data_IF_573711097879
#
_entry.id   IF_573711097879
#
_cell.length_a   1.000
_cell.length_b   1.000
_cell.length_c   1.000
_cell.angle_alpha   90.00
_cell.angle_beta   90.00
_cell.angle_gamma   90.00
#
_symmetry.space_group_name_H-M   'P 1'
#
loop_
_entity.id
_entity.type
_entity.pdbx_description
1 polymer ?
#
# COMPACT_ATOMS: atom_id res chain seq x y z
N UNK A 1 -8.62 0.72 25.02
CA UNK A 1 -9.03 0.63 23.34
C UNK A 1 -8.87 1.64 22.89
N UNK A 2 -8.97 1.91 21.38
CA UNK A 2 -9.09 3.14 20.59
C UNK A 2 -10.92 3.46 20.89
N UNK A 3 -10.82 5.27 21.02
CA UNK A 3 -11.90 5.46 21.10
C UNK A 3 -12.52 6.28 20.36
N UNK A 4 -12.01 6.73 19.18
CA UNK A 4 -12.56 7.56 17.88
C UNK A 4 -12.19 6.77 16.63
N UNK A 5 -12.33 6.20 15.79
CA UNK A 5 -12.28 5.63 14.60
C UNK A 5 -13.04 6.09 13.44
N UNK A 6 -12.48 6.44 12.19
CA UNK A 6 -12.72 6.90 10.84
C UNK A 6 -12.69 5.79 10.11
N UNK A 7 -13.69 5.01 9.64
CA UNK A 7 -13.79 4.33 8.48
C UNK A 7 -13.95 5.01 7.19
N UNK A 8 -12.75 4.97 6.17
CA UNK A 8 -13.21 4.93 4.61
C UNK A 8 -13.10 4.04 3.66
N UNK A 9 -14.36 3.69 3.32
CA UNK A 9 -14.74 2.26 2.32
C UNK A 9 -15.79 2.69 1.66
N UNK A 10 -15.54 2.93 -0.22
CA UNK A 10 -16.70 2.85 -0.74
C UNK A 10 -17.55 1.58 -0.87
N UNK A 11 -17.38 0.83 -0.55
CA UNK A 11 -17.94 -0.41 -0.74
C UNK A 11 -19.06 -0.85 0.48
N UNK A 12 -20.53 -0.57 0.08
CA UNK A 12 -21.22 -0.42 2.15
C UNK A 12 -21.40 -1.72 2.13
N UNK A 13 -20.87 -2.94 1.35
CA UNK A 13 -20.89 -4.51 2.13
C UNK A 13 -19.86 -4.45 3.04
N UNK A 14 -19.03 -3.60 2.71
CA UNK A 14 -17.27 -4.43 3.45
C UNK A 14 -17.26 -3.45 4.56
N UNK A 15 -18.02 -1.99 4.09
CA UNK A 15 -18.48 -0.82 5.19
C UNK A 15 -18.98 -1.21 6.14
N UNK A 16 -20.20 -1.92 6.37
CA UNK A 16 -20.82 -2.60 7.44
C UNK A 16 -20.20 -3.46 8.19
N UNK A 17 -19.39 -4.87 7.40
CA UNK A 17 -18.72 -5.54 8.22
C UNK A 17 -17.74 -4.59 9.52
N UNK A 18 -17.42 -4.12 8.75
CA UNK A 18 -16.11 -3.29 9.16
C UNK A 18 -16.66 -2.59 10.48
N UNK A 19 -18.07 -1.99 10.51
CA UNK A 19 -19.01 -1.49 11.74
C UNK A 19 -18.93 -2.50 12.38
N UNK A 20 -19.70 -3.57 12.15
CA UNK A 20 -20.29 -4.20 12.94
C UNK A 20 -18.97 -4.84 14.16
N UNK A 21 -17.60 -5.12 13.66
CA UNK A 21 -16.67 -5.61 14.11
C UNK A 21 -15.98 -4.68 14.89
N UNK A 22 -16.45 -3.18 14.78
CA UNK A 22 -15.70 -2.18 16.18
C UNK A 22 -16.78 -2.50 16.82
N UNK A 23 -18.44 -2.72 16.64
CA UNK A 23 -19.89 -2.75 17.48
C UNK A 23 -19.50 -3.69 19.04
N UNK A 24 -19.02 -5.13 17.77
CA UNK A 24 -18.01 -6.17 19.04
C UNK A 24 -17.27 -5.65 20.26
N UNK A 25 -16.10 -4.74 19.09
CA UNK A 25 -15.28 -4.14 20.22
C UNK A 25 -15.74 -2.91 21.04
N UNK A 26 -16.55 -2.83 20.88
CA UNK A 26 -17.23 -1.68 21.95
C UNK A 26 -16.65 -0.75 21.71
N UNK A 27 -16.40 -0.22 20.80
CA UNK A 27 -16.00 0.83 19.82
C UNK A 27 -16.61 2.40 20.35
N UNK A 28 -16.56 3.64 21.48
CA UNK A 28 -17.56 4.65 21.36
C UNK A 28 -17.95 5.52 20.29
N UNK A 29 -17.00 5.91 19.53
CA UNK A 29 -17.20 7.02 18.84
C UNK A 29 -16.49 6.21 17.20
N UNK A 30 -17.46 5.84 16.39
CA UNK A 30 -17.21 5.53 14.94
C UNK A 30 -18.02 6.22 14.02
N UNK A 31 -17.13 7.01 13.43
CA UNK A 31 -17.69 7.34 11.96
C UNK A 31 -17.01 6.98 10.50
N UNK A 32 -17.93 7.07 9.55
CA UNK A 32 -17.73 6.08 8.41
C UNK A 32 -18.17 6.80 7.28
N UNK A 33 -17.40 7.14 6.35
CA UNK A 33 -17.75 7.64 5.16
C UNK A 33 -17.22 7.19 3.50
N UNK A 34 -18.14 7.15 2.45
CA UNK A 34 -17.86 6.42 1.38
C UNK A 34 -16.33 7.15 0.43
N UNK A 35 -16.29 8.26 0.90
CA UNK A 35 -15.12 9.36 0.14
C UNK A 35 -14.53 9.76 0.88
N UNK A 36 -12.69 9.96 -0.51
CA UNK A 36 -11.75 10.18 0.74
C UNK A 36 -11.49 11.55 0.71
N UNK A 37 -12.71 12.15 0.04
CA UNK A 37 -12.25 14.05 0.30
C UNK A 37 -13.16 14.03 1.86
N UNK A 38 -14.23 13.11 1.61
CA UNK A 38 -15.20 13.19 2.99
C UNK A 38 -14.30 12.66 4.50
N UNK A 39 -13.26 11.87 4.30
CA UNK A 39 -12.12 11.63 5.17
C UNK A 39 -11.36 12.51 5.72
N UNK A 40 -10.84 13.15 4.66
CA UNK A 40 -10.13 14.33 4.87
C UNK A 40 -10.68 15.33 5.68
N UNK A 41 -12.03 15.71 5.03
CA UNK A 41 -13.25 16.89 5.90
C UNK A 41 -13.16 16.15 7.25
N UNK A 42 -13.57 14.97 8.07
CA UNK A 42 -13.82 14.61 8.66
C UNK A 42 -12.42 14.78 9.82
N UNK A 43 -11.29 14.66 9.39
CA UNK A 43 -10.20 14.43 10.57
C UNK A 43 -9.54 16.13 10.31
N UNK A 44 -9.91 16.68 9.18
CA UNK A 44 -9.90 18.28 9.81
C UNK A 44 -10.57 18.83 11.00
N UNK A 45 -11.94 18.86 10.59
CA UNK A 45 -13.17 18.92 11.60
C UNK A 45 -12.74 18.10 12.99
N UNK A 46 -12.60 17.39 13.21
CA UNK A 46 -12.02 16.73 14.76
C UNK A 46 -10.92 17.39 14.92
N UNK A 47 -9.91 17.76 14.67
CA UNK A 47 -8.91 18.20 14.87
C UNK A 47 -9.45 19.55 15.35
N UNK A 48 -9.95 20.46 14.40
CA UNK A 48 -10.63 21.65 14.79
C UNK A 48 -11.27 21.69 16.06
N UNK A 49 -12.55 20.15 16.55
CA UNK A 49 -12.79 20.42 17.45
C UNK A 49 -11.92 19.92 18.84
N UNK A 50 -10.66 19.68 18.59
CA UNK A 50 -10.14 19.15 19.63
C UNK A 50 -10.82 17.67 20.01
N UNK A 51 -11.19 17.11 19.24
CA UNK A 51 -11.35 15.71 19.51
C UNK A 51 -10.94 15.00 18.18
N UNK A 52 -9.36 15.02 18.17
CA UNK A 52 -8.77 13.58 16.98
C UNK A 52 -9.02 12.67 16.89
N UNK A 53 -9.59 11.76 15.56
CA UNK A 53 -9.06 10.16 15.92
C UNK A 53 -8.55 9.47 16.17
N UNK A 54 -8.28 8.49 16.56
CA UNK A 54 -7.35 7.72 17.04
C UNK A 54 -6.63 6.91 15.74
N UNK A 55 -7.71 6.64 15.49
CA UNK A 55 -7.74 5.48 14.51
C UNK A 55 -8.18 5.84 12.98
N UNK A 56 -7.54 5.73 11.91
CA UNK A 56 -8.22 5.52 10.19
C UNK A 56 -7.87 3.93 9.89
N UNK A 57 -9.22 3.32 9.48
CA UNK A 57 -9.13 1.68 8.67
C UNK A 57 -9.89 2.80 7.64
N UNK A 58 -9.32 1.83 6.64
CA UNK A 58 -9.51 2.48 5.11
C UNK A 58 -8.85 1.87 3.95
N UNK A 59 -9.67 1.70 2.90
CA UNK A 59 -9.32 1.12 1.51
C UNK A 59 -8.20 1.19 1.22
N UNK A 60 -7.62 0.75 -0.13
CA UNK A 60 -6.24 1.38 -1.06
C UNK A 60 -7.42 1.56 -2.43
N UNK A 61 -8.12 1.54 -2.46
CA UNK A 61 -8.89 1.24 -3.87
C UNK A 61 -10.34 1.87 -3.84
N UNK A 62 -10.76 2.99 -4.59
CA UNK A 62 -12.06 3.29 -4.30
C UNK A 62 -12.93 3.31 -6.30
N UNK A 63 -13.58 3.25 -6.54
CA UNK A 63 -14.58 3.47 -7.59
C UNK A 63 -14.72 4.97 -8.07
N UNK A 64 -14.14 5.24 -8.94
CA UNK A 64 -14.63 6.54 -9.46
C UNK A 64 -15.82 6.77 -10.04
N UNK A 65 -17.05 7.58 -8.98
CA UNK A 65 -18.23 7.79 -9.82
C UNK A 65 -18.76 8.69 -9.98
N UNK A 66 -20.00 9.40 -10.63
CA UNK A 66 -20.53 10.58 -11.20
C UNK A 66 -19.91 11.78 -10.53
N UNK A 67 -19.56 11.74 -8.98
CA UNK A 67 -19.26 12.98 -7.77
C UNK A 67 -17.57 12.82 -8.05
N UNK A 68 -17.24 14.36 -8.92
CA UNK A 68 -15.61 14.32 -8.77
C UNK A 68 -15.30 14.80 -7.42
N UNK A 69 -14.15 13.89 -6.95
CA UNK A 69 -13.27 13.28 -5.86
C UNK A 69 -11.96 14.27 -6.49
N UNK A 70 -11.30 15.24 -4.97
CA UNK A 70 -9.65 14.91 -5.40
C UNK A 70 -8.54 14.14 -5.18
N UNK A 71 -9.31 13.48 -3.68
CA UNK A 71 -8.49 12.49 -3.81
C UNK A 71 -9.06 11.04 -4.11
N UNK A 72 -8.33 10.44 -5.23
CA UNK A 72 -8.86 9.37 -5.46
C UNK A 72 -8.80 7.80 -5.21
N UNK A 73 -7.83 7.47 -4.12
CA UNK A 73 -7.39 6.88 -3.61
C UNK A 73 -6.93 6.54 -1.93
N UNK A 74 -6.73 5.86 -1.29
CA UNK A 74 -6.49 5.61 -0.22
C UNK A 74 -5.34 5.65 0.33
N UNK A 75 -4.25 5.97 -0.66
CA UNK A 75 -2.63 6.32 -0.74
C UNK A 75 -3.09 7.48 -0.40
N UNK A 76 -2.94 8.54 -1.40
CA UNK A 76 -3.39 9.74 -1.19
C UNK A 76 -3.91 9.86 -0.12
N UNK A 77 -4.88 9.63 0.32
CA UNK A 77 -5.75 9.83 1.33
C UNK A 77 -4.89 9.64 2.81
N UNK A 78 -4.14 8.76 2.62
CA UNK A 78 -3.55 8.85 3.82
C UNK A 78 -1.88 9.62 3.71
N UNK A 79 -1.68 10.13 2.56
CA UNK A 79 -0.37 10.82 2.51
C UNK A 79 -1.16 12.28 3.03
N UNK A 80 -2.31 12.59 2.49
CA UNK A 80 -2.91 14.45 2.99
C UNK A 80 -3.42 13.69 4.32
N UNK A 81 -3.48 12.70 5.04
CA UNK A 81 -3.93 13.20 6.76
C UNK A 81 -2.72 13.09 7.08
N UNK A 82 -1.27 12.38 6.60
CA UNK A 82 -0.36 12.55 7.35
C UNK A 82 0.51 13.74 7.61
N UNK A 83 0.13 14.85 6.41
CA UNK A 83 0.65 15.88 6.61
C UNK A 83 -0.09 16.79 7.89
N UNK A 84 -1.04 16.89 8.07
CA UNK A 84 -2.63 17.78 9.15
C UNK A 84 -2.26 16.66 10.27
N UNK A 85 -2.20 14.99 10.55
CA UNK A 85 -2.40 14.59 11.80
C UNK A 85 -1.26 12.95 11.95
N UNK A 86 0.21 13.79 12.00
CA UNK A 86 0.95 12.76 11.85
C UNK A 86 0.86 11.35 13.23
N UNK A 87 0.22 11.17 13.70
CA UNK A 87 -0.19 10.59 15.05
C UNK A 87 -1.01 9.81 14.83
N UNK A 88 -2.22 10.24 13.98
CA UNK A 88 -3.24 8.87 13.99
C UNK A 88 -3.05 8.08 13.24
N UNK A 89 -3.47 6.68 14.08
CA UNK A 89 -3.00 5.37 13.24
C UNK A 89 -3.76 5.05 12.10
N UNK A 90 -3.11 4.18 11.43
CA UNK A 90 -4.05 3.84 10.09
C UNK A 90 -3.77 2.50 9.85
N UNK A 91 -4.53 1.35 9.85
CA UNK A 91 -4.82 0.37 9.19
C UNK A 91 -5.48 0.67 7.78
N UNK A 92 -4.84 -0.18 6.85
CA UNK A 92 -5.35 -0.49 5.32
C UNK A 92 -6.01 -1.53 5.55
N UNK A 93 -7.00 -1.91 4.84
CA UNK A 93 -7.95 -2.63 4.91
C UNK A 93 -8.40 -3.30 3.20
N UNK A 94 -7.29 -3.88 2.77
CA UNK A 94 -7.90 -3.99 0.94
C UNK A 94 -7.52 -5.56 0.76
N UNK A 95 -7.91 -5.63 -0.86
CA UNK A 95 -7.88 -6.93 -1.44
C UNK A 95 -6.41 -6.94 -1.96
N UNK A 96 -6.10 -6.11 -1.55
CA UNK A 96 -4.47 -5.92 -2.47
C UNK A 96 -3.66 -7.36 -2.10
N UNK A 97 -2.88 -7.87 -2.64
CA UNK A 97 -2.05 -9.36 -2.47
C UNK A 97 -0.93 -8.74 -2.66
N UNK A 98 -0.28 -8.43 -4.02
CA UNK A 98 1.15 -7.81 -4.16
C UNK A 98 2.06 -7.31 -3.00
N UNK A 99 2.63 -7.82 -2.42
CA UNK A 99 4.10 -7.61 -1.76
C UNK A 99 4.85 -6.47 -1.47
N UNK A 100 4.72 -6.29 -3.10
CA UNK A 100 5.37 -5.14 -3.24
C UNK A 100 4.60 -3.26 -2.56
N UNK A 101 3.72 -3.74 -2.89
CA UNK A 101 2.41 -2.64 -2.72
C UNK A 101 2.53 -2.54 -0.94
N UNK A 102 2.34 -3.69 -0.40
CA UNK A 102 1.94 -3.81 1.10
C UNK A 102 3.46 -4.04 1.51
N UNK A 103 4.18 -3.71 1.60
CA UNK A 103 5.66 -3.06 2.02
C UNK A 103 5.88 -2.09 1.79
N UNK A 104 5.51 -1.27 0.27
CA UNK A 104 5.68 0.20 0.17
C UNK A 104 4.95 0.88 1.29
N UNK A 105 3.33 0.23 1.71
CA UNK A 105 2.48 1.18 2.65
C UNK A 105 3.31 1.06 4.00
N UNK A 106 4.14 0.24 4.24
CA UNK A 106 4.99 0.44 5.83
C UNK A 106 5.98 1.35 5.61
N UNK A 107 6.49 1.13 4.93
CA UNK A 107 8.05 1.63 4.39
C UNK A 107 7.82 3.36 4.09
N UNK A 108 6.52 3.53 3.11
CA UNK A 108 6.99 5.28 2.89
C UNK A 108 5.53 5.60 3.27
N UNK A 109 4.10 4.84 3.38
CA UNK A 109 3.27 5.59 3.97
C UNK A 109 3.16 5.40 5.76
N UNK A 110 3.91 4.93 6.24
CA UNK A 110 3.91 4.52 7.60
C UNK A 110 2.70 4.06 8.26
N UNK A 111 2.15 2.97 7.29
CA UNK A 111 0.79 2.59 8.06
C UNK A 111 1.61 1.58 9.05
N UNK A 112 0.14 1.74 9.98
CA UNK A 112 0.27 0.71 11.58
C UNK A 112 -0.33 -1.14 10.93
N UNK A 113 -1.10 -0.97 10.59
CA UNK A 113 -1.75 -2.30 10.25
C UNK A 113 -1.81 -2.56 8.62
N UNK A 114 -1.98 -3.61 7.77
CA UNK A 114 -2.70 -3.78 7.00
C UNK A 114 -3.57 -5.30 6.97
N UNK A 115 -4.36 -5.85 6.13
CA UNK A 115 -5.99 -6.53 7.12
C UNK A 115 -6.30 -6.92 5.15
N UNK A 116 -6.27 -7.91 4.90
CA UNK A 116 -6.31 -8.53 3.62
C UNK A 116 -8.03 -8.58 3.87
N UNK A 117 -8.84 -8.02 2.52
CA UNK A 117 -10.43 -8.27 2.22
C UNK A 117 -10.24 -9.82 1.93
N UNK A 118 -10.57 -10.67 2.94
CA UNK A 118 -10.56 -12.40 2.76
C UNK A 118 -11.08 -13.49 3.46
N UNK A 119 -10.80 -14.40 3.63
CA UNK A 119 -11.97 -15.13 4.76
C UNK A 119 -10.93 -15.01 6.23
N UNK A 120 -12.32 -14.77 7.03
CA UNK A 120 -12.28 -14.46 8.39
C UNK A 120 -11.25 -12.98 8.36
N UNK A 121 -11.71 -11.65 7.62
CA UNK A 121 -10.99 -10.75 7.39
C UNK A 121 -11.65 -10.05 8.70
N UNK A 122 -12.71 -10.33 9.51
CA UNK A 122 -13.37 -9.41 10.69
C UNK A 122 -12.50 -10.13 11.44
N UNK A 123 -11.78 -11.31 11.40
CA UNK A 123 -10.74 -11.85 12.70
C UNK A 123 -9.35 -11.06 13.38
N UNK A 124 -8.84 -11.31 11.87
CA UNK A 124 -8.18 -10.59 11.49
C UNK A 124 -7.52 -9.05 11.58
N UNK A 125 -8.83 -8.13 11.59
CA UNK A 125 -9.18 -6.96 11.78
C UNK A 125 -9.14 -6.35 13.32
N UNK A 126 -10.22 -7.58 14.33
CA UNK A 126 -9.62 -7.19 15.55
C UNK A 126 -8.49 -7.49 16.01
N UNK A 127 -8.04 -8.54 15.46
CA UNK A 127 -6.20 -8.19 15.76
C UNK A 127 -5.47 -7.36 15.49
N UNK A 128 -5.71 -6.89 14.23
CA UNK A 128 -4.71 -5.80 13.88
C UNK A 128 -5.36 -4.56 14.70
N UNK A 129 -6.64 -4.41 15.05
CA UNK A 129 -6.77 -3.00 16.06
C UNK A 129 -6.03 -3.06 17.48
N UNK A 130 -6.02 -4.58 18.45
CA UNK A 130 -5.60 -4.66 18.65
C UNK A 130 -3.85 -4.35 19.25
N UNK A 131 -2.59 -5.31 18.18
CA UNK A 131 -1.90 -4.94 17.78
C UNK A 131 -1.37 -3.38 17.76
N UNK A 132 -2.24 -2.51 16.73
CA UNK A 132 -2.19 -1.26 16.47
C UNK A 132 -1.90 -0.29 17.74
N UNK A 133 -2.78 -0.61 18.61
CA UNK A 133 -3.16 0.23 19.85
C UNK A 133 -2.30 -0.06 20.90
N UNK A 134 -1.64 -0.94 21.12
CA UNK A 134 -0.30 -1.32 21.66
C UNK A 134 1.05 -0.66 20.83
N UNK A 135 0.83 0.19 19.60
CA UNK A 135 1.81 0.54 19.22
C UNK A 135 2.80 -0.43 18.44
N UNK A 136 1.96 -1.80 18.26
CA UNK A 136 3.13 -2.39 17.31
C UNK A 136 2.27 -2.77 15.82
N UNK A 137 2.80 -3.26 14.79
CA UNK A 137 2.75 -3.15 13.20
C UNK A 137 2.16 -4.17 13.24
N UNK A 138 0.81 -4.08 12.48
CA UNK A 138 0.31 -5.34 11.86
C UNK A 138 0.08 -6.29 10.97
N UNK A 139 0.68 -7.50 10.58
CA UNK A 139 0.69 -7.86 9.52
C UNK A 139 0.15 -9.19 9.62
N UNK A 140 -0.62 -9.87 8.72
CA UNK A 140 -0.69 -11.77 8.93
C UNK A 140 0.87 -12.45 8.72
N UNK A 141 0.56 -13.64 9.18
CA UNK A 141 2.08 -14.33 9.43
C UNK A 141 2.69 -14.60 7.47
N UNK A 142 1.44 -14.95 7.03
CA UNK A 142 1.24 -15.70 5.45
C UNK A 142 1.98 -14.62 4.67
N UNK A 143 1.03 -12.93 4.75
CA UNK A 143 1.54 -11.61 4.16
C UNK A 143 3.04 -11.43 4.66
N UNK A 144 3.27 -11.64 6.26
CA UNK A 144 5.00 -11.44 6.61
C UNK A 144 6.14 -12.45 6.10
N UNK A 145 5.71 -13.28 5.38
CA UNK A 145 6.61 -13.95 5.07
C UNK A 145 6.73 -13.66 3.78
N UNK A 146 5.68 -13.16 2.97
CA UNK A 146 5.73 -12.60 1.39
C UNK A 146 6.30 -11.59 1.52
N UNK A 147 6.10 -10.32 2.24
CA UNK A 147 7.29 -9.21 2.16
C UNK A 147 8.54 -9.26 2.25
N UNK A 148 8.92 -10.11 3.73
CA UNK A 148 10.17 -10.65 4.14
C UNK A 148 10.95 -11.26 2.43
N UNK A 149 10.48 -12.45 1.95
CA UNK A 149 10.75 -12.67 0.84
C UNK A 149 11.26 -11.97 -0.25
N UNK A 150 10.39 -10.92 -0.46
CA UNK A 150 10.24 -9.91 -1.10
C UNK A 150 11.91 -8.99 -0.81
N UNK A 151 11.67 -8.37 0.38
CA UNK A 151 13.07 -7.97 0.83
C UNK A 151 14.11 -8.41 1.20
N UNK A 152 14.38 -9.95 0.87
CA UNK A 152 15.70 -10.54 0.57
C UNK A 152 15.97 -10.36 -1.09
N UNK A 153 15.05 -9.88 -2.05
CA UNK A 153 15.53 -9.39 -3.40
C UNK A 153 16.55 -8.10 -3.72
N UNK A 154 16.43 -7.69 -2.64
CA UNK A 154 17.21 -5.72 -2.53
C UNK A 154 17.03 -5.32 -3.52
N UNK A 155 16.02 -5.18 -4.42
CA UNK A 155 16.05 -3.86 -5.94
C UNK A 155 16.48 -3.13 -5.39
N UNK A 156 17.30 -2.76 -6.22
CA UNK A 156 17.69 -1.42 -6.45
C UNK A 156 16.72 -0.49 -7.01
N UNK A 157 17.20 0.90 -6.94
CA UNK A 157 16.00 1.93 -7.77
C UNK A 157 16.39 1.70 -9.18
N UNK A 158 17.93 1.24 -9.44
CA UNK A 158 18.58 0.74 -10.62
C UNK A 158 17.36 -0.71 -11.61
N UNK A 159 17.16 -1.40 -10.40
CA UNK A 159 16.52 -2.72 -11.36
C UNK A 159 15.22 -2.23 -11.50
N UNK A 160 14.45 -1.50 -10.82
CA UNK A 160 13.48 -1.38 -10.77
C UNK A 160 13.34 0.12 -12.23
N UNK A 161 14.16 0.54 -12.21
CA UNK A 161 14.52 1.57 -13.60
C UNK A 161 14.58 0.47 -14.97
N UNK A 162 15.33 -0.90 -14.73
CA UNK A 162 15.88 -1.68 -15.87
C UNK A 162 14.59 -2.15 -16.16
N UNK A 163 13.85 -2.98 -15.16
CA UNK A 163 12.98 -3.90 -15.33
C UNK A 163 11.48 -2.62 -15.84
N UNK A 164 11.18 -1.88 -15.43
CA UNK A 164 10.08 -0.61 -15.87
C UNK A 164 10.23 -0.40 -17.29
N UNK A 165 11.82 -0.05 -17.84
CA UNK A 165 11.49 0.32 -19.30
C UNK A 165 11.24 -1.24 -20.12
N UNK A 166 11.58 -2.28 -19.85
CA UNK A 166 11.29 -3.31 -20.47
C UNK A 166 8.96 -3.49 -20.90
N UNK A 167 9.07 -3.46 -19.62
CA UNK A 167 7.73 -3.57 -19.58
C UNK A 167 7.02 -2.42 -20.20
N UNK A 168 7.52 -1.43 -20.69
CA UNK A 168 7.23 -0.18 -21.44
C UNK A 168 7.32 -0.65 -23.33
N UNK A 169 7.98 -1.88 -23.10
CA UNK A 169 8.41 -2.73 -24.31
C UNK A 169 9.44 -1.81 -24.89
N UNK A 170 10.57 -0.96 -23.99
CA UNK A 170 11.97 -0.64 -24.91
C UNK A 170 12.74 -1.80 -25.09
N UNK A 171 13.06 -2.50 -26.20
CA UNK A 171 14.19 -3.36 -26.07
C UNK A 171 15.39 -2.89 -25.77
N UNK A 172 16.08 -4.06 -24.84
CA UNK A 172 17.22 -4.00 -24.37
C UNK A 172 18.35 -3.19 -24.53
N UNK A 173 18.87 -3.15 -26.29
CA UNK A 173 19.73 -2.42 -27.04
C UNK A 173 19.20 -0.77 -26.56
N UNK A 174 18.39 -0.43 -26.70
CA UNK A 174 17.81 1.18 -26.47
C UNK A 174 17.80 1.89 -24.74
N UNK A 175 17.81 0.77 -24.20
CA UNK A 175 17.76 0.83 -22.83
C UNK A 175 19.18 2.26 -21.94
N UNK A 176 19.79 1.34 -22.78
CA UNK A 176 21.34 2.92 -22.54
C UNK A 176 20.91 4.19 -22.25
N UNK A 177 20.30 4.20 -24.02
CA UNK A 177 20.00 5.76 -24.22
C UNK A 177 18.79 6.48 -22.59
N UNK A 178 18.00 5.78 -22.85
CA UNK A 178 16.74 6.05 -21.72
C UNK A 178 17.16 6.18 -20.27
N UNK A 179 18.68 5.70 -20.29
CA UNK A 179 19.32 5.27 -18.83
C UNK A 179 19.99 7.32 -18.75
N UNK A 180 20.60 7.08 -19.86
CA UNK A 180 21.71 8.26 -19.81
C UNK A 180 21.09 9.46 -20.00
N UNK A 181 19.49 9.70 -20.79
CA UNK A 181 18.87 10.33 -20.65
C UNK A 181 18.23 11.32 -18.89
N UNK A 182 18.08 9.76 -18.31
CA UNK A 182 17.96 9.82 -16.78
C UNK A 182 19.17 10.13 -15.74
N UNK A 183 20.33 10.71 -16.35
CA UNK A 183 21.53 10.37 -15.45
C UNK A 183 21.53 9.40 -14.35
N UNK A 184 21.02 8.44 -15.48
CA UNK A 184 21.21 6.82 -14.30
C UNK A 184 22.31 6.14 -15.05
N UNK A 185 23.04 5.75 -14.01
CA UNK A 185 24.54 5.40 -14.23
C UNK A 185 24.77 3.40 -13.71
N UNK A 186 25.14 2.41 -13.93
CA UNK A 186 25.71 2.50 -15.44
C UNK A 186 24.86 2.51 -16.32
N UNK A 187 25.19 2.74 -17.92
CA UNK A 187 24.56 3.38 -18.91
C UNK A 187 24.76 2.31 -20.31
N UNK A 188 26.19 1.79 -20.02
CA UNK A 188 26.50 0.87 -21.30
C UNK A 188 25.52 -0.07 -21.30
N UNK A 189 25.98 -0.68 -22.44
CA UNK A 189 24.95 -1.84 -22.97
C UNK A 189 24.84 -3.29 -22.21
N UNK A 190 26.71 -3.12 -22.44
CA UNK A 190 27.05 -4.32 -21.68
C UNK A 190 26.84 -4.57 -19.96
N UNK A 191 26.94 -3.43 -19.31
CA UNK A 191 26.31 -3.08 -17.94
C UNK A 191 24.87 -3.28 -17.98
N UNK A 192 23.91 -3.06 -18.35
CA UNK A 192 22.03 -3.35 -18.32
C UNK A 192 22.27 -5.31 -18.69
N UNK A 193 23.21 -5.38 -19.71
CA UNK A 193 23.20 -7.02 -20.01
C UNK A 193 23.18 -8.06 -18.83
N UNK A 194 24.57 -7.52 -18.43
CA UNK A 194 24.91 -8.11 -16.95
C UNK A 194 23.95 -8.25 -16.21
N UNK A 195 23.77 -6.78 -15.75
CA UNK A 195 22.77 -6.64 -14.62
C UNK A 195 21.13 -7.22 -14.86
N UNK A 196 20.67 -7.36 -15.95
CA UNK A 196 19.17 -8.21 -16.30
C UNK A 196 19.46 -9.31 -16.21
N UNK A 197 20.80 -9.86 -16.71
CA UNK A 197 21.50 -11.91 -16.04
C UNK A 197 21.08 -11.91 -15.29
N UNK A 198 21.72 -11.22 -14.62
CA UNK A 198 21.63 -11.39 -12.89
C UNK A 198 20.57 -11.36 -11.98
N UNK A 199 19.29 -10.60 -12.59
CA UNK A 199 18.28 -10.28 -12.14
C UNK A 199 17.26 -11.54 -12.21
N UNK A 200 17.64 -12.27 -13.61
CA UNK A 200 17.03 -13.42 -14.38
C UNK A 200 17.61 -14.48 -12.80
N UNK A 201 18.86 -14.07 -12.99
CA UNK A 201 19.02 -15.50 -12.10
C UNK A 201 18.89 -15.79 -10.11
N UNK A 202 18.99 -14.19 -9.85
CA UNK A 202 18.43 -14.28 -8.83
C UNK A 202 16.93 -14.72 -8.29
N UNK A 203 16.31 -14.50 -9.61
CA UNK A 203 15.16 -14.50 -9.48
C UNK A 203 14.42 -16.08 -10.04
N UNK A 204 15.53 -17.09 -10.38
CA UNK A 204 15.20 -18.07 -10.54
C UNK A 204 14.48 -17.87 -12.03
N UNK A 205 14.19 -17.09 -12.77
CA UNK A 205 13.61 -16.92 -14.00
C UNK A 205 14.54 -16.97 -15.57
N UNK A 206 14.12 -17.41 -16.89
CA UNK A 206 14.87 -17.40 -17.85
C UNK A 206 14.77 -16.39 -18.85
N UNK A 207 13.75 -15.25 -18.83
CA UNK A 207 13.67 -14.49 -20.34
C UNK A 207 12.92 -13.34 -19.17
N UNK A 208 13.62 -12.12 -20.55
CA UNK A 208 13.02 -11.10 -20.17
C UNK A 208 11.87 -10.83 -19.66
N UNK A 209 10.92 -11.27 -20.36
CA UNK A 209 9.62 -11.40 -20.10
C UNK A 209 9.11 -12.04 -19.05
N UNK A 210 9.47 -13.13 -18.25
CA UNK A 210 9.59 -13.72 -17.15
C UNK A 210 9.97 -12.68 -16.35
N UNK A 211 10.89 -12.38 -16.24
CA UNK A 211 11.23 -11.02 -15.62
C UNK A 211 10.38 -9.95 -14.87
N UNK A 212 10.06 -9.52 -16.46
CA UNK A 212 9.09 -8.11 -16.37
C UNK A 212 7.74 -8.78 -15.46
N UNK A 213 7.15 -10.01 -15.48
CA UNK A 213 6.17 -10.63 -15.22
C UNK A 213 5.97 -10.62 -13.46
N UNK A 214 6.93 -11.33 -13.42
CA UNK A 214 7.33 -11.53 -12.08
C UNK A 214 7.40 -10.22 -11.43
N UNK A 215 8.05 -9.04 -11.84
CA UNK A 215 8.03 -7.95 -11.05
C UNK A 215 6.50 -7.43 -10.70
N UNK A 216 6.04 -7.56 -12.03
CA UNK A 216 4.23 -6.78 -12.06
C UNK A 216 3.28 -7.62 -10.88
N UNK A 217 3.75 -8.70 -10.69
CA UNK A 217 2.70 -10.11 -9.91
C UNK A 217 3.29 -9.55 -8.89
N UNK A 218 4.37 -9.33 -8.19
CA UNK A 218 4.95 -8.83 -6.80
C UNK A 218 4.74 -7.31 -6.95
N UNK A 219 4.33 -6.12 -7.71
CA UNK A 219 3.91 -5.38 -7.83
C UNK A 219 5.00 -4.26 -7.44
N UNK A 220 6.33 -4.65 -7.57
CA UNK A 220 7.30 -3.43 -7.84
C UNK A 220 7.19 -2.60 -8.98
N UNK A 221 6.73 -2.79 -9.93
CA UNK A 221 6.74 -2.18 -11.57
C UNK A 221 4.91 -2.00 -11.88
#
# INVERSE_FOLDING_TARGET
>A
MFKKILIAEDHESISISVQKTLEDLHIPIVDYVYYCDDALAKVQKSIREQQPYDLLITDLYYEEDHHPQQIKDGRELIEKIRKIQPSLKVIVFSAEHKSGIINSLFKDYHVNGYVRKARNDSKELKKSIASVYINENYLSLDLKQDVKKLNSYEFSAYDIALVSLLSKGILQKNIPTHLEEKNMKPNSLSSVEKKLNSLKEDLEVTSNEQLVAFCKDIGII
#
